data_IF_973170525379
#
_entry.id   IF_973170525379
#
_cell.length_a   1.000
_cell.length_b   1.000
_cell.length_c   1.000
_cell.angle_alpha   90.00
_cell.angle_beta   90.00
_cell.angle_gamma   90.00
#
_symmetry.space_group_name_H-M   'P 1'
#
loop_
_entity.id
_entity.type
_entity.pdbx_description
1 polymer ?
#
# COMPACT_ATOMS: atom_id res chain seq x y z
N UNK A 1 -6.28 12.19 11.18
CA UNK A 1 -5.88 12.91 9.28
C UNK A 1 -5.85 11.22 8.54
N UNK A 2 -6.19 11.87 7.15
CA UNK A 2 -6.52 10.62 6.45
C UNK A 2 -5.25 10.14 5.53
N UNK A 3 -5.23 9.54 4.71
CA UNK A 3 -4.27 8.24 4.38
C UNK A 3 -3.94 9.16 3.31
N UNK A 4 -4.27 10.59 2.90
CA UNK A 4 -3.33 11.17 1.93
C UNK A 4 -2.51 12.35 2.31
N UNK A 5 -3.45 12.92 3.72
CA UNK A 5 -2.42 13.56 4.72
C UNK A 5 -1.39 12.92 5.44
N UNK A 6 -1.45 11.63 5.76
CA UNK A 6 0.00 10.79 6.71
C UNK A 6 0.76 10.57 5.22
N UNK A 7 0.27 10.18 4.08
CA UNK A 7 1.73 9.97 2.84
C UNK A 7 2.21 10.91 3.07
N UNK A 8 2.00 12.20 2.84
CA UNK A 8 2.43 13.23 2.22
C UNK A 8 3.32 13.79 3.71
N UNK A 9 2.97 13.69 4.88
CA UNK A 9 3.69 13.55 6.04
C UNK A 9 5.40 12.99 6.21
N UNK A 10 4.46 11.24 5.94
CA UNK A 10 6.10 10.84 5.90
C UNK A 10 7.22 10.91 4.82
N UNK A 11 6.04 10.75 3.44
CA UNK A 11 7.10 11.36 2.34
C UNK A 11 7.86 12.49 2.45
N UNK A 12 7.30 13.40 2.55
CA UNK A 12 8.32 14.82 2.43
C UNK A 12 8.69 15.14 3.72
N UNK A 13 7.94 15.09 5.15
CA UNK A 13 8.64 15.64 6.62
C UNK A 13 9.61 14.50 7.11
N UNK A 14 9.05 13.41 6.91
CA UNK A 14 10.00 12.59 7.41
C UNK A 14 11.02 11.60 6.67
N UNK A 15 10.91 11.36 5.53
CA UNK A 15 11.74 11.77 4.57
C UNK A 15 12.02 10.03 4.30
N UNK A 16 10.91 9.21 4.33
CA UNK A 16 10.78 8.07 4.27
C UNK A 16 10.63 7.45 2.91
N UNK A 17 10.93 6.26 2.19
CA UNK A 17 10.80 6.47 0.96
C UNK A 17 9.82 5.72 0.51
N UNK A 18 9.04 5.77 -0.23
CA UNK A 18 7.77 5.20 -1.22
C UNK A 18 7.11 3.66 -0.18
N UNK A 19 7.57 2.41 -0.20
CA UNK A 19 7.54 1.48 0.87
C UNK A 19 6.87 1.69 2.07
N UNK A 20 7.69 2.62 2.34
CA UNK A 20 7.79 3.11 4.09
C UNK A 20 6.73 3.83 4.02
N UNK A 21 6.69 4.93 3.53
CA UNK A 21 5.67 6.13 3.65
C UNK A 21 4.60 5.30 3.27
N UNK A 22 4.33 4.15 2.90
CA UNK A 22 2.89 3.61 3.05
C UNK A 22 2.57 2.99 4.04
N UNK A 23 3.48 2.27 4.83
CA UNK A 23 3.24 1.14 5.82
C UNK A 23 3.29 2.11 7.27
N UNK A 24 3.65 2.96 7.16
CA UNK A 24 3.65 3.98 8.38
C UNK A 24 2.28 4.99 8.16
N UNK A 25 1.97 5.65 7.47
CA UNK A 25 0.67 6.18 7.28
C UNK A 25 -0.42 5.63 7.58
N UNK A 26 -0.63 4.15 6.40
CA UNK A 26 -1.53 3.26 6.88
C UNK A 26 -1.74 2.55 8.67
N UNK A 27 -0.65 2.31 9.14
CA UNK A 27 0.10 2.31 10.72
C UNK A 27 -1.01 3.05 10.95
N UNK A 28 -1.13 4.40 10.83
CA UNK A 28 -1.35 5.97 11.51
C UNK A 28 -2.91 5.12 11.43
N UNK A 29 -3.58 5.65 10.18
CA UNK A 29 -5.03 5.85 9.62
C UNK A 29 -5.58 4.62 9.97
N UNK A 30 -4.94 3.02 9.86
CA UNK A 30 -5.78 2.07 10.34
C UNK A 30 -5.65 1.04 11.31
N UNK A 31 -4.74 1.76 12.53
CA UNK A 31 -4.55 1.82 13.68
C UNK A 31 -4.08 -0.36 13.33
N UNK A 32 -3.05 -0.15 13.32
CA UNK A 32 -2.47 -1.66 12.35
C UNK A 32 -1.52 -2.01 13.73
N UNK A 33 -1.41 -1.32 14.45
CA UNK A 33 -0.22 -1.42 15.82
C UNK A 33 1.53 -2.14 15.54
N UNK A 34 1.67 -1.36 14.11
CA UNK A 34 2.70 -1.91 14.25
C UNK A 34 3.92 -1.04 14.96
N UNK A 35 4.99 -2.10 15.29
CA UNK A 35 6.12 -1.42 16.15
C UNK A 35 7.08 -0.97 14.88
N UNK A 36 7.86 0.04 15.32
CA UNK A 36 9.43 0.53 14.36
C UNK A 36 10.06 -0.87 13.21
N UNK A 37 10.28 -1.53 14.58
CA UNK A 37 10.68 -3.08 13.86
C UNK A 37 10.54 -3.41 12.69
N UNK A 38 9.00 -4.10 13.37
CA UNK A 38 8.18 -4.27 11.98
C UNK A 38 8.39 -3.70 10.24
N UNK A 39 7.86 -2.32 10.44
CA UNK A 39 7.68 -1.19 9.68
C UNK A 39 9.23 -1.46 9.20
N UNK A 40 10.34 -1.57 9.87
CA UNK A 40 11.68 -1.04 8.89
C UNK A 40 12.25 -1.85 7.75
N UNK A 41 11.07 -3.34 7.96
CA UNK A 41 11.16 -4.28 6.86
C UNK A 41 11.01 -3.96 6.10
N UNK A 42 10.18 -2.91 5.70
CA UNK A 42 9.45 -2.72 3.95
C UNK A 42 10.72 -1.81 3.76
N UNK A 43 11.48 -0.91 4.23
CA UNK A 43 12.88 -0.40 3.49
C UNK A 43 13.69 -0.70 2.67
N UNK A 44 13.92 -2.28 1.71
CA UNK A 44 14.34 -2.60 1.27
C UNK A 44 13.42 -2.60 -0.31
N UNK A 45 12.11 -2.30 -0.21
CA UNK A 45 11.34 -2.25 -1.00
C UNK A 45 11.51 -0.53 -1.60
N UNK A 46 12.06 -0.18 -1.62
CA UNK A 46 12.31 1.51 -2.42
C UNK A 46 12.41 1.39 -3.15
N UNK A 47 12.31 2.26 -4.56
CA UNK A 47 12.67 2.45 -5.81
C UNK A 47 12.45 0.34 -6.55
N UNK A 48 11.65 0.00 -6.26
CA UNK A 48 11.43 -1.65 -6.94
C UNK A 48 12.80 -2.14 -6.20
N UNK A 49 12.78 -2.41 -4.72
CA UNK A 49 14.00 -3.01 -4.52
C UNK A 49 15.35 -2.21 -5.34
N UNK A 50 15.71 -0.87 -5.18
CA UNK A 50 16.53 -0.52 -5.59
C UNK A 50 17.02 -1.10 -6.80
N UNK A 51 16.36 -1.33 -7.60
CA UNK A 51 16.45 -2.55 -8.99
C UNK A 51 15.64 -2.13 -9.93
N UNK A 52 14.52 -1.11 -9.82
CA UNK A 52 13.77 -0.50 -10.90
C UNK A 52 12.68 -1.77 -10.57
N UNK A 53 12.02 -2.92 -10.19
CA UNK A 53 11.18 -3.75 -10.20
C UNK A 53 10.20 -3.41 -9.26
N UNK A 54 9.29 -4.02 -8.69
CA UNK A 54 7.86 -3.82 -8.41
C UNK A 54 8.23 -2.44 -8.04
N UNK A 55 7.40 -1.78 -7.89
CA UNK A 55 6.80 -0.31 -7.19
C UNK A 55 7.21 -0.60 -5.25
N UNK A 56 7.81 0.26 -5.01
CA UNK A 56 7.45 -0.24 -3.53
C UNK A 56 6.38 0.29 -2.66
N UNK A 57 5.56 1.68 -3.48
CA UNK A 57 4.54 1.85 -2.74
C UNK A 57 3.31 1.04 -2.95
N UNK A 58 3.34 0.02 -4.31
CA UNK A 58 1.93 -0.99 -4.47
C UNK A 58 2.78 -1.87 -3.31
N UNK A 59 3.85 -2.47 -3.37
CA UNK A 59 4.47 -3.87 -1.93
C UNK A 59 4.29 -2.92 -0.43
N UNK A 60 4.06 -1.77 -0.42
CA UNK A 60 4.08 -1.30 1.09
C UNK A 60 2.49 -1.56 0.99
N UNK A 61 1.36 -1.41 0.08
CA UNK A 61 -0.11 -1.76 -0.31
C UNK A 61 -0.55 -2.94 0.34
N UNK A 62 0.29 -3.82 -0.31
CA UNK A 62 0.01 -5.28 -0.13
C UNK A 62 0.78 -5.86 1.41
N UNK A 63 1.62 -5.22 1.46
CA UNK A 63 1.71 -5.65 3.61
C UNK A 63 0.74 -5.08 4.18
N UNK A 64 0.13 -4.34 4.13
CA UNK A 64 -0.78 -3.37 4.64
C UNK A 64 -2.07 -3.96 4.53
N UNK A 65 -2.49 -5.27 3.19
CA UNK A 65 -3.67 -5.53 2.67
C UNK A 65 -3.37 -7.06 4.04
N UNK A 66 -1.99 -7.76 3.60
CA UNK A 66 -1.75 -8.87 4.98
C UNK A 66 -1.90 -8.10 5.64
N UNK A 67 -1.50 -7.87 6.77
CA UNK A 67 -1.73 -6.84 8.14
C UNK A 67 -3.51 -7.14 8.33
N UNK A 68 -4.08 -6.62 7.36
CA UNK A 68 -5.64 -6.27 7.78
C UNK A 68 -5.98 -7.59 7.58
N UNK A 69 -6.21 -8.36 7.24
CA UNK A 69 -6.62 -9.83 6.16
C UNK A 69 -5.94 -10.77 7.06
N UNK A 70 -5.13 -11.13 6.96
CA UNK A 70 -4.47 -12.11 7.74
C UNK A 70 -4.30 -12.40 9.16
N UNK A 71 -4.99 -13.97 9.29
CA UNK A 71 -4.83 -13.89 11.11
C UNK A 71 -3.58 -14.59 11.55
N UNK A 72 -3.01 -16.00 10.76
CA UNK A 72 -1.86 -16.61 10.67
C UNK A 72 -1.36 -16.87 9.32
N UNK A 73 -1.87 -17.55 8.36
CA UNK A 73 -1.04 -17.64 7.03
C UNK A 73 -2.47 -17.05 5.76
N UNK A 74 -1.58 -17.50 5.03
CA UNK A 74 -2.40 -16.54 4.05
C UNK A 74 -3.29 -17.92 3.50
N UNK A 75 -2.76 -19.15 2.87
CA UNK A 75 -3.30 -20.27 3.05
C UNK A 75 -4.82 -20.42 3.61
N UNK A 76 -4.96 -20.37 4.49
CA UNK A 76 -5.78 -20.16 5.62
C UNK A 76 -7.19 -19.06 5.45
N UNK A 77 -7.12 -18.33 4.31
CA UNK A 77 -7.82 -17.05 3.96
C UNK A 77 -7.93 -16.99 2.36
N UNK A 78 -7.30 -17.54 2.01
CA UNK A 78 -6.44 -17.51 0.04
C UNK A 78 -7.46 -16.97 -0.66
N UNK A 79 -8.77 -17.28 -0.32
CA UNK A 79 -9.72 -17.12 -1.32
C UNK A 79 -10.12 -15.31 -1.12
N UNK A 80 -10.56 -15.04 0.17
CA UNK A 80 -11.12 -13.33 0.44
C UNK A 80 -9.44 -13.14 -0.25
N UNK A 81 -8.48 -12.91 0.55
CA UNK A 81 -6.86 -12.43 0.19
C UNK A 81 -6.51 -12.00 -0.85
N UNK A 82 -6.44 -13.44 -1.66
CA UNK A 82 -6.14 -13.30 -3.36
C UNK A 82 -7.21 -12.06 -3.83
N UNK A 83 -8.16 -12.02 -3.53
CA UNK A 83 -8.96 -11.22 -4.10
C UNK A 83 -8.76 -9.52 -3.66
N UNK A 84 -8.67 -9.68 -2.77
CA UNK A 84 -7.90 -8.05 -2.11
C UNK A 84 -6.80 -7.48 -3.12
N UNK A 85 -5.88 -8.62 -3.07
CA UNK A 85 -4.29 -7.97 -3.48
C UNK A 85 -4.65 -8.27 -4.82
N UNK A 86 -5.64 -9.04 -5.85
CA UNK A 86 -5.37 -8.87 -7.11
C UNK A 86 -6.17 -7.12 -7.56
N UNK A 87 -7.16 -6.76 -6.50
CA UNK A 87 -8.16 -5.68 -6.69
C UNK A 87 -7.25 -4.73 -6.76
N UNK A 88 -6.28 -4.65 -5.67
CA UNK A 88 -5.07 -3.85 -5.23
C UNK A 88 -4.15 -3.59 -6.69
N UNK A 89 -3.79 -4.48 -7.01
CA UNK A 89 -2.83 -4.51 -8.53
C UNK A 89 -3.73 -3.64 -9.21
N UNK A 90 -4.45 -4.69 -9.77
CA UNK A 90 -5.56 -3.73 -10.49
C UNK A 90 -5.40 -2.49 -10.56
N UNK A 91 -6.42 -1.97 -9.50
CA UNK A 91 -6.32 -0.23 -9.38
C UNK A 91 -5.04 0.15 -9.40
N UNK A 92 -4.17 0.10 -8.70
CA UNK A 92 -2.84 0.58 -9.22
C UNK A 92 -2.35 0.37 -10.48
N UNK A 93 -2.64 -0.40 -11.25
CA UNK A 93 -2.23 -0.52 -12.78
C UNK A 93 -3.27 0.76 -13.26
N UNK A 94 -4.33 0.02 -13.65
CA UNK A 94 -5.04 1.05 -14.10
C UNK A 94 -4.78 2.47 -13.96
N UNK A 95 -4.49 3.42 -12.61
CA UNK A 95 -4.13 4.84 -12.86
C UNK A 95 -2.29 4.48 -12.88
N UNK A 96 -1.80 3.95 -13.03
CA UNK A 96 -0.22 4.30 -13.08
C UNK A 96 0.36 3.54 -14.57
N UNK A 97 -0.62 2.45 -15.09
CA UNK A 97 -0.17 1.82 -16.55
C UNK A 97 0.78 0.38 -16.16
N UNK A 98 1.51 0.64 -14.75
CA UNK A 98 2.62 -0.72 -15.17
C UNK A 98 2.15 -1.45 -13.44
N UNK A 99 3.15 -1.85 -13.45
CA UNK A 99 3.30 -1.85 -11.41
C UNK A 99 5.17 -2.24 -11.05
N UNK A 100 6.04 -2.09 -12.31
CA UNK A 100 7.14 -1.94 -12.68
C UNK A 100 7.91 -0.66 -12.39
N UNK A 101 8.28 0.25 -11.23
CA UNK A 101 9.14 1.12 -10.71
C UNK A 101 9.86 1.36 -12.26
N UNK A 102 10.71 1.49 -13.04
CA UNK A 102 11.08 1.54 -13.83
C UNK A 102 10.59 1.89 -15.20
N UNK A 103 9.49 1.55 -15.21
CA UNK A 103 8.35 1.90 -16.28
C UNK A 103 8.12 2.82 -16.07
N UNK A 104 7.15 2.80 -14.40
CA UNK A 104 6.21 3.99 -13.47
C UNK A 104 7.16 5.64 -13.61
N UNK A 105 8.26 5.06 -13.22
CA UNK A 105 8.85 6.49 -12.91
C UNK A 105 9.50 7.81 -13.80
N UNK A 106 9.66 6.90 -15.45
CA UNK A 106 9.95 8.21 -16.34
C UNK A 106 8.99 9.36 -16.54
N UNK A 107 7.51 8.74 -16.13
CA UNK A 107 6.45 9.67 -16.42
C UNK A 107 6.00 9.97 -15.05
N UNK A 108 6.45 9.71 -13.73
CA UNK A 108 5.33 10.21 -12.41
C UNK A 108 6.80 10.90 -11.81
N UNK A 109 7.88 10.48 -11.50
CA UNK A 109 9.14 11.17 -11.08
C UNK A 109 9.13 12.68 -11.78
N UNK A 110 8.66 13.39 -10.15
CA UNK A 110 9.34 15.48 -10.64
C UNK A 110 10.50 15.46 -9.52
N UNK A 111 11.85 16.26 -10.08
CA UNK A 111 13.10 16.84 -9.57
C UNK A 111 12.67 17.12 -8.17
N UNK A 112 11.79 17.69 -8.06
CA UNK A 112 11.23 18.45 -6.26
C UNK A 112 10.16 17.85 -5.85
N UNK A 113 9.29 16.91 -6.18
CA UNK A 113 8.45 15.83 -5.44
C UNK A 113 8.76 14.68 -5.39
N UNK A 114 10.00 14.31 -6.48
CA UNK A 114 10.42 12.50 -6.34
C UNK A 114 9.27 11.83 -6.56
N UNK A 115 9.14 11.05 -6.48
CA UNK A 115 8.06 10.22 -6.34
C UNK A 115 6.06 10.04 -5.58
N UNK A 116 6.41 11.22 -5.06
CA UNK A 116 5.31 11.55 -4.48
C UNK A 116 3.76 11.31 -4.75
N UNK A 117 4.19 11.68 -6.08
CA UNK A 117 2.60 11.23 -7.29
C UNK A 117 1.98 9.69 -7.17
N UNK A 118 3.37 8.87 -7.58
CA UNK A 118 3.11 7.55 -7.72
C UNK A 118 2.48 6.61 -6.41
N UNK A 119 3.25 7.42 -4.96
CA UNK A 119 2.98 6.88 -3.85
C UNK A 119 1.43 7.45 -3.30
N UNK A 120 1.24 8.54 -3.33
CA UNK A 120 -0.42 9.32 -3.37
C UNK A 120 -1.14 8.58 -4.39
N UNK A 121 -0.74 7.70 -5.69
CA UNK A 121 -2.02 7.23 -6.56
C UNK A 121 -1.52 5.57 -5.65
N UNK A 122 -0.78 5.48 -4.99
CA UNK A 122 -1.01 3.97 -4.13
C UNK A 122 -1.66 3.85 -3.05
N UNK A 123 -1.78 5.23 -2.41
CA UNK A 123 -2.96 5.05 -1.37
C UNK A 123 -4.11 5.33 -1.53
N UNK A 124 -4.73 5.98 -2.81
CA UNK A 124 -6.03 5.71 -3.46
C UNK A 124 -6.16 3.94 -3.88
N UNK A 125 -5.57 3.51 -4.53
CA UNK A 125 -5.39 2.23 -5.02
C UNK A 125 -5.82 1.23 -3.87
N UNK A 126 -5.04 1.53 -2.50
CA UNK A 126 -5.45 0.97 -0.85
C UNK A 126 -6.54 1.76 -0.66
N UNK A 127 -7.07 2.42 -0.52
CA UNK A 127 -8.11 3.10 -0.06
C UNK A 127 -9.43 2.44 -0.94
N UNK A 128 -9.50 2.89 -2.17
CA UNK A 128 -10.38 1.96 -2.85
C UNK A 128 -10.59 0.28 -2.80
N UNK A 129 -9.49 -0.02 -2.87
CA UNK A 129 -9.78 -2.00 -2.42
C UNK A 129 -10.06 -1.91 -1.38
N UNK A 130 -9.59 -1.55 -0.21
CA UNK A 130 -10.21 -1.53 1.30
C UNK A 130 -11.86 -1.47 1.11
N UNK A 131 -12.17 0.19 0.43
CA UNK A 131 -13.69 0.29 0.78
C UNK A 131 -14.47 -0.88 0.07
N UNK A 132 -14.30 -0.98 -1.16
CA UNK A 132 -14.66 -2.09 -2.07
C UNK A 132 -15.20 -3.70 -1.67
N UNK A 133 -13.64 -3.90 -0.95
CA UNK A 133 -13.74 -4.97 -0.22
C UNK A 133 -15.02 -5.19 1.04
N UNK A 134 -14.89 -3.89 1.72
CA UNK A 134 -15.63 -3.98 3.25
C UNK A 134 -17.21 -3.64 2.19
N UNK A 135 -17.26 -2.80 1.15
CA UNK A 135 -19.02 -2.89 0.53
C UNK A 135 -19.28 -4.49 0.35
N UNK A 136 -18.19 -5.22 -0.06
CA UNK A 136 -18.29 -6.56 -0.44
C UNK A 136 -19.06 -7.50 0.71
N UNK A 137 -17.92 -7.25 1.44
CA UNK A 137 -18.24 -7.97 2.65
C UNK A 137 -19.24 -7.68 4.22
N UNK A 138 -19.88 -6.26 3.73
CA UNK A 138 -20.84 -5.77 4.67
C UNK A 138 -22.17 -6.66 5.14
N UNK A 139 -22.60 -7.49 4.49
CA UNK A 139 -23.52 -8.34 4.59
C UNK A 139 -22.89 -9.50 5.45
N UNK A 140 -21.40 -9.70 5.57
CA UNK A 140 -20.95 -10.58 5.98
C UNK A 140 -19.46 -10.06 7.25
N UNK A 141 -20.46 -9.16 7.72
CA UNK A 141 -19.76 -8.66 8.77
C UNK A 141 -18.47 -8.97 9.47
N UNK A 142 -18.12 -10.00 9.84
CA UNK A 142 -17.32 -10.65 10.63
C UNK A 142 -16.16 -11.30 10.25
N UNK A 143 -15.99 -11.39 8.92
CA UNK A 143 -15.43 -12.05 8.06
C UNK A 143 -13.82 -11.10 7.48
N UNK A 144 -13.87 -9.88 7.93
CA UNK A 144 -13.22 -8.63 7.88
C UNK A 144 -12.91 -7.97 9.00
N UNK A 145 -11.88 -8.03 9.87
CA UNK A 145 -11.58 -6.95 11.29
C UNK A 145 -10.93 -6.14 10.92
N UNK A 146 -11.59 -4.91 9.88
CA UNK A 146 -10.92 -3.63 9.33
C UNK A 146 -11.84 -3.13 10.71
N UNK A 147 -10.79 -2.53 11.28
CA UNK A 147 -10.89 -1.54 12.29
C UNK A 147 -11.38 -0.13 11.77
#
# INVERSE_FOLDING_TARGET
MNLQEQILYYYKKKKYNCSETIIHAANDVYSLNLDKDSMKMLAGFGSGMYSGKTCGALIGCVAVLSKLFIKEKAHDQLSEFRKAIQLCVRNFTEDLGDTECKNIRPHSYDPNLHCLYTVQKAGMALESTIAEIKKEYELESDMIPLK
#
